data_IF_873370431526
#
_entry.id   IF_873370431526
#
_cell.length_a   1.000
_cell.length_b   1.000
_cell.length_c   1.000
_cell.angle_alpha   90.00
_cell.angle_beta   90.00
_cell.angle_gamma   90.00
#
_symmetry.space_group_name_H-M   'P 1'
#
loop_
_entity.id
_entity.type
_entity.pdbx_description
1 polymer ?
#
# COMPACT_ATOMS: atom_id res chain seq x y z
N UNK A 1 -17.78 3.12 -0.47
CA UNK A 1 -19.01 3.07 -1.15
C UNK A 1 -19.92 2.95 -2.10
N UNK A 2 -20.97 2.21 -2.46
CA UNK A 2 -21.10 1.49 -3.08
C UNK A 2 -23.23 1.39 -2.88
N UNK A 3 -23.66 1.20 -3.93
CA UNK A 3 -25.42 0.95 -4.48
C UNK A 3 -25.67 0.70 -5.75
N UNK A 4 -26.86 0.44 -5.98
CA UNK A 4 -27.43 -0.07 -7.32
C UNK A 4 -28.22 1.59 -8.24
N UNK A 5 -28.03 1.54 -9.29
CA UNK A 5 -28.81 2.23 -10.01
C UNK A 5 -29.28 1.25 -11.18
N UNK A 6 -30.34 1.11 -11.04
CA UNK A 6 -31.37 -0.18 -12.44
C UNK A 6 -30.57 -1.60 -12.09
N UNK A 7 -30.00 -1.29 -13.72
CA UNK A 7 -29.29 -2.54 -13.68
C UNK A 7 -27.46 -2.65 -13.39
N UNK A 8 -27.45 -1.52 -13.03
CA UNK A 8 -25.74 -1.01 -12.64
C UNK A 8 -25.66 -1.10 -10.96
N UNK A 9 -24.85 -2.36 -10.45
CA UNK A 9 -24.41 -2.29 -9.40
C UNK A 9 -23.09 -1.70 -9.04
N UNK A 10 -22.14 -0.93 -8.45
CA UNK A 10 -20.92 -0.22 -8.19
C UNK A 10 -21.05 -0.22 -6.92
N UNK A 11 -19.48 -0.35 -6.68
CA UNK A 11 -18.71 0.00 -5.45
C UNK A 11 -17.55 0.48 -5.59
N UNK A 12 -16.92 1.83 -4.52
CA UNK A 12 -16.03 2.70 -5.07
C UNK A 12 -15.56 2.36 -3.19
N UNK A 13 -14.19 2.18 -3.41
CA UNK A 13 -13.35 2.50 -2.03
C UNK A 13 -11.89 3.19 -2.39
N UNK A 14 -11.89 4.33 -1.34
CA UNK A 14 -10.13 4.75 -1.69
C UNK A 14 -9.92 4.62 0.19
N UNK A 15 -9.03 4.71 0.04
CA UNK A 15 -7.60 5.09 0.98
C UNK A 15 -6.89 5.68 1.39
N UNK A 16 -6.13 6.60 1.85
CA UNK A 16 -5.01 6.78 2.39
C UNK A 16 -4.00 6.22 3.57
N UNK A 17 -3.47 5.68 3.17
CA UNK A 17 -2.39 4.60 4.34
C UNK A 17 -0.77 5.92 4.72
N UNK A 18 -0.44 6.50 5.98
CA UNK A 18 0.81 7.11 5.63
C UNK A 18 1.31 6.58 7.29
N UNK A 19 2.37 6.03 7.21
CA UNK A 19 3.33 6.55 8.64
C UNK A 19 4.70 6.18 8.68
N UNK A 20 5.27 6.65 9.99
CA UNK A 20 6.94 7.14 9.58
C UNK A 20 7.39 5.45 9.90
N UNK A 21 7.02 4.56 10.43
CA UNK A 21 7.15 3.65 10.24
C UNK A 21 7.74 2.93 11.48
N UNK A 22 8.91 1.31 12.58
CA UNK A 22 8.98 1.26 13.37
C UNK A 22 10.95 1.67 13.03
N UNK A 23 11.25 1.51 12.00
CA UNK A 23 13.12 1.74 12.02
C UNK A 23 13.20 2.99 11.69
N UNK A 24 14.20 3.52 11.18
CA UNK A 24 14.95 4.34 10.60
C UNK A 24 14.53 4.07 9.03
N UNK A 25 14.74 5.10 8.22
CA UNK A 25 14.02 4.54 6.79
C UNK A 25 13.30 3.94 6.67
N UNK A 26 12.03 3.99 7.34
CA UNK A 26 10.90 2.83 7.43
C UNK A 26 9.40 3.40 7.13
N UNK A 27 9.34 4.58 6.62
CA UNK A 27 8.59 5.47 6.46
C UNK A 27 7.65 5.06 5.14
N UNK A 28 6.15 5.25 5.22
CA UNK A 28 5.62 4.71 4.02
C UNK A 28 4.34 5.50 3.90
N UNK A 29 3.71 5.62 2.72
CA UNK A 29 2.31 6.12 2.20
C UNK A 29 1.94 5.67 1.24
N UNK A 30 0.67 5.39 1.05
CA UNK A 30 0.03 4.67 0.02
C UNK A 30 -1.20 5.65 -0.45
N UNK A 31 -1.87 6.24 -1.15
CA UNK A 31 -3.27 6.71 -2.12
C UNK A 31 -3.50 5.47 -2.97
N UNK A 32 -5.08 4.72 -2.36
CA UNK A 32 -5.25 3.35 -3.04
C UNK A 32 -7.09 3.96 -3.71
N UNK A 33 -6.88 3.36 -4.69
CA UNK A 33 -8.37 3.90 -5.49
C UNK A 33 -8.42 2.22 -6.13
N UNK A 34 -9.80 1.39 -5.40
CA UNK A 34 -10.77 0.58 -5.68
C UNK A 34 -11.98 0.88 -6.22
N UNK A 35 -12.63 -0.11 -7.87
CA UNK A 35 -14.11 0.49 -7.76
C UNK A 35 -14.39 -1.09 -8.74
N UNK A 36 -15.37 -1.09 -8.89
CA UNK A 36 -16.00 -2.68 -9.04
C UNK A 36 -17.32 -2.14 -9.61
N UNK A 37 -17.91 -2.16 -11.07
CA UNK A 37 -19.08 -2.00 -11.60
C UNK A 37 -19.47 -3.81 -12.09
N UNK A 38 -20.77 -3.63 -11.87
CA UNK A 38 -21.50 -4.91 -12.25
C UNK A 38 -22.71 -4.09 -13.38
N UNK A 39 -23.08 -4.39 -14.76
CA UNK A 39 -23.90 -4.12 -15.34
C UNK A 39 -24.82 -5.14 -15.74
N UNK A 40 -25.85 -5.51 -15.91
CA UNK A 40 -26.68 -6.30 -15.94
C UNK A 40 -27.94 -6.17 -17.13
N UNK A 41 -27.63 -5.55 -17.62
CA UNK A 41 -28.69 -4.70 -18.76
C UNK A 41 -29.92 -5.25 -19.31
N UNK A 42 -29.78 -7.09 -19.46
CA UNK A 42 -30.99 -7.90 -19.52
C UNK A 42 -30.25 -9.19 -19.09
N UNK A 43 -31.17 -10.04 -18.99
CA UNK A 43 -31.06 -11.87 -18.40
C UNK A 43 -30.09 -12.41 -18.88
N UNK A 44 -29.83 -12.06 -19.84
CA UNK A 44 -28.84 -12.68 -20.93
C UNK A 44 -27.17 -11.77 -20.84
N UNK A 45 -27.29 -10.72 -20.97
CA UNK A 45 -25.76 -10.10 -20.62
C UNK A 45 -25.39 -9.67 -19.14
N UNK A 46 -24.15 -9.98 -18.80
CA UNK A 46 -23.64 -9.47 -17.62
C UNK A 46 -22.39 -9.25 -17.87
N UNK A 47 -21.89 -7.72 -17.35
CA UNK A 47 -20.78 -7.07 -17.52
C UNK A 47 -20.37 -7.19 -16.34
N UNK A 48 -18.80 -7.09 -15.82
CA UNK A 48 -18.17 -6.66 -14.89
C UNK A 48 -16.82 -6.20 -15.03
N UNK A 49 -16.44 -4.60 -14.26
CA UNK A 49 -15.65 -4.44 -14.72
C UNK A 49 -15.13 -3.81 -13.46
N UNK A 50 -13.49 -4.10 -13.43
CA UNK A 50 -12.61 -3.36 -11.98
C UNK A 50 -11.44 -2.62 -12.76
N UNK A 51 -11.39 -1.83 -11.51
CA UNK A 51 -10.46 -0.76 -12.03
C UNK A 51 -10.07 -0.49 -10.90
N UNK A 52 -8.34 -0.49 -10.29
CA UNK A 52 -7.51 -0.12 -9.26
C UNK A 52 -6.33 0.97 -9.97
N UNK A 53 -6.25 1.54 -9.14
CA UNK A 53 -5.20 2.34 -9.02
C UNK A 53 -4.60 2.81 -7.44
N UNK A 54 -3.26 2.77 -7.94
CA UNK A 54 -2.25 2.66 -5.99
C UNK A 54 -1.54 4.17 -6.86
N UNK A 55 -0.95 4.72 -5.79
CA UNK A 55 0.19 5.85 -5.72
C UNK A 55 0.39 5.38 -4.44
N UNK A 56 2.26 4.89 -3.94
CA UNK A 56 3.18 4.49 -3.16
C UNK A 56 4.16 4.81 -3.01
N UNK A 57 4.25 5.03 -1.95
CA UNK A 57 5.71 5.19 -1.54
C UNK A 57 6.51 4.56 -0.43
N UNK A 58 8.09 3.94 -0.20
CA UNK A 58 8.17 3.36 0.57
C UNK A 58 9.77 3.28 0.98
N UNK A 59 10.25 3.63 1.82
CA UNK A 59 11.21 3.65 2.40
C UNK A 59 12.07 1.90 2.74
N UNK A 60 13.23 1.66 2.50
CA UNK A 60 12.99 0.45 2.37
C UNK A 60 14.49 0.54 3.82
N UNK A 61 14.64 -0.18 5.27
CA UNK A 61 15.49 -0.12 5.91
C UNK A 61 16.40 -1.02 6.12
N UNK A 62 16.44 -2.17 5.14
CA UNK A 62 17.08 -3.04 4.70
C UNK A 62 17.70 -3.61 5.70
N UNK A 63 18.17 -4.95 5.78
CA UNK A 63 18.42 -6.44 7.11
C UNK A 63 19.47 -5.59 7.94
N UNK A 64 19.41 -5.99 8.75
CA UNK A 64 20.64 -5.93 10.42
C UNK A 64 21.49 -7.08 10.14
N UNK A 65 22.58 -6.58 10.13
CA UNK A 65 23.59 -7.57 10.30
C UNK A 65 23.03 -8.05 12.12
N UNK A 66 23.53 -9.39 11.94
CA UNK A 66 23.15 -10.33 13.10
C UNK A 66 23.86 -9.73 14.22
N UNK A 67 25.15 -9.34 14.14
CA UNK A 67 25.87 -8.84 15.41
C UNK A 67 25.32 -7.60 15.80
N UNK A 68 24.47 -6.74 15.12
CA UNK A 68 23.89 -5.77 15.35
C UNK A 68 22.66 -5.87 16.21
N UNK A 69 22.00 -7.08 15.46
CA UNK A 69 20.63 -7.26 16.07
C UNK A 69 20.36 -7.42 17.38
N UNK A 70 21.70 -8.44 17.82
CA UNK A 70 21.69 -8.84 19.54
C UNK A 70 22.46 -7.97 20.18
N UNK A 71 23.32 -6.67 19.37
CA UNK A 71 24.45 -5.92 20.72
C UNK A 71 23.11 -5.28 21.38
N UNK A 72 22.24 -4.27 21.00
CA UNK A 72 21.57 -3.20 21.75
C UNK A 72 19.73 -3.80 21.31
N UNK A 73 19.24 -4.22 21.76
CA UNK A 73 18.16 -4.44 20.93
C UNK A 73 17.15 -3.46 21.05
N UNK A 74 17.28 -2.27 22.05
CA UNK A 74 16.59 -1.02 21.78
C UNK A 74 17.06 0.09 20.94
N UNK A 75 18.11 0.34 20.51
CA UNK A 75 18.57 0.86 19.64
C UNK A 75 19.38 0.59 18.65
N UNK A 76 19.89 -0.26 18.18
CA UNK A 76 20.20 -1.17 17.34
C UNK A 76 19.06 -1.72 16.25
N UNK A 77 18.26 -2.22 16.68
CA UNK A 77 17.03 -2.57 15.86
C UNK A 77 16.30 -1.91 15.36
N UNK A 78 16.29 -0.33 16.49
CA UNK A 78 15.41 0.90 15.20
C UNK A 78 16.26 1.38 14.14
N UNK A 79 17.69 0.93 13.70
CA UNK A 79 18.12 1.83 12.97
C UNK A 79 18.10 0.93 11.30
N UNK A 80 18.20 2.03 10.26
CA UNK A 80 18.68 1.52 9.02
C UNK A 80 19.97 0.81 8.92
N UNK A 81 19.63 -0.08 7.81
CA UNK A 81 20.95 -0.19 7.58
C UNK A 81 21.90 1.13 6.56
N UNK A 82 23.47 0.90 7.26
CA UNK A 82 23.82 2.09 6.30
C UNK A 82 24.19 2.40 5.17
N UNK A 83 23.60 1.39 4.27
CA UNK A 83 23.80 1.56 2.77
C UNK A 83 22.70 1.76 2.69
N UNK A 84 21.08 1.63 3.26
CA UNK A 84 19.92 1.75 2.91
C UNK A 84 19.87 3.39 2.55
N UNK A 85 20.30 4.03 3.61
CA UNK A 85 20.04 5.75 3.32
C UNK A 85 20.18 6.59 2.12
N UNK A 86 20.99 5.77 0.92
CA UNK A 86 21.35 6.01 -0.05
C UNK A 86 20.51 6.18 -0.78
N UNK A 87 19.55 5.06 -1.24
CA UNK A 87 18.57 5.35 -2.00
C UNK A 87 17.30 5.11 -1.67
N UNK A 88 16.36 6.13 -1.56
CA UNK A 88 14.77 5.75 -1.31
C UNK A 88 13.81 4.85 -2.93
N UNK A 89 13.51 3.80 -2.55
CA UNK A 89 12.63 2.92 -3.91
C UNK A 89 12.12 3.95 -3.86
N UNK A 90 11.48 3.68 -5.31
CA UNK A 90 10.58 4.38 -6.14
C UNK A 90 10.12 5.54 -6.08
N UNK A 91 11.62 6.51 -6.63
CA UNK A 91 11.79 7.79 -7.34
C UNK A 91 10.79 8.21 -8.66
#
# INVERSE_FOLDING_TARGET
MGGTLGSLNYHLSGSTLTGDGYRDHSAYSADNFWSKFKLTPNSRVKITAVLGWTNFFNQNPEGLNLTWFMDNPKIQRRRANPDAYTYNEYQ
#
